data_IF_559162597939
#
_entry.id   IF_559162597939
#
_cell.length_a   1.000
_cell.length_b   1.000
_cell.length_c   1.000
_cell.angle_alpha   90.00
_cell.angle_beta   90.00
_cell.angle_gamma   90.00
#
_symmetry.space_group_name_H-M   'P 1'
#
loop_
_entity.id
_entity.type
_entity.pdbx_description
1 polymer ?
#
# COMPACT_ATOMS: atom_id res chain seq x y z
N UNK A 1 -44.60 -47.98 3.40
CA UNK A 1 -45.40 -47.69 2.99
C UNK A 1 -45.18 -46.53 2.36
N UNK A 2 -45.18 -46.49 0.48
CA UNK A 2 -45.12 -45.64 0.02
C UNK A 2 -46.69 -45.28 -0.03
N UNK A 3 -47.00 -43.29 -0.47
CA UNK A 3 -48.32 -42.58 -1.34
C UNK A 3 -47.78 -41.60 -1.26
N UNK A 4 -47.72 -41.05 -2.60
CA UNK A 4 -47.48 -39.72 -3.26
C UNK A 4 -47.56 -38.80 -3.53
N UNK A 5 -46.94 -37.96 -3.91
CA UNK A 5 -46.82 -36.60 -4.90
C UNK A 5 -47.68 -35.13 -4.55
N UNK A 6 -47.24 -33.92 -4.60
CA UNK A 6 -47.21 -33.25 -6.04
C UNK A 6 -46.42 -32.75 -6.56
N UNK A 7 -45.99 -33.72 -7.80
CA UNK A 7 -45.27 -33.07 -8.96
C UNK A 7 -46.35 -32.07 -9.88
N UNK A 8 -45.95 -30.61 -9.36
CA UNK A 8 -46.53 -29.67 -10.69
C UNK A 8 -45.41 -28.69 -11.69
N UNK A 9 -46.02 -28.89 -13.03
CA UNK A 9 -45.83 -29.08 -14.21
C UNK A 9 -44.51 -28.06 -14.24
N UNK A 10 -43.84 -28.31 -15.26
CA UNK A 10 -43.19 -27.44 -15.99
C UNK A 10 -44.30 -26.56 -17.42
N UNK A 11 -44.16 -25.22 -16.49
CA UNK A 11 -44.95 -24.72 -17.47
C UNK A 11 -43.46 -24.07 -18.19
N UNK A 12 -43.53 -23.99 -19.29
CA UNK A 12 -42.42 -23.37 -20.49
C UNK A 12 -42.72 -21.88 -19.93
N UNK A 13 -41.79 -21.25 -19.33
CA UNK A 13 -41.41 -19.98 -20.11
C UNK A 13 -41.89 -19.58 -21.91
N UNK A 14 -43.03 -19.51 -22.11
CA UNK A 14 -42.92 -19.05 -23.65
C UNK A 14 -42.13 -17.94 -23.17
N UNK A 15 -40.48 -17.48 -23.99
CA UNK A 15 -40.31 -16.83 -24.19
C UNK A 15 -41.18 -15.55 -25.33
N UNK A 16 -42.13 -14.44 -25.14
CA UNK A 16 -42.47 -13.69 -25.67
C UNK A 16 -41.43 -12.75 -25.91
N UNK A 17 -40.99 -13.25 -27.59
CA UNK A 17 -40.25 -11.95 -28.23
C UNK A 17 -41.05 -11.14 -28.89
N UNK A 18 -41.07 -9.98 -27.98
CA UNK A 18 -42.20 -8.86 -28.65
C UNK A 18 -40.50 -8.05 -29.38
N UNK A 19 -40.96 -8.23 -30.52
CA UNK A 19 -40.57 -7.44 -32.03
C UNK A 19 -41.31 -5.93 -32.08
N UNK A 20 -41.11 -5.32 -31.32
CA UNK A 20 -40.46 -3.74 -31.01
C UNK A 20 -40.24 -3.47 -32.60
N UNK A 21 -41.17 -3.02 -33.59
CA UNK A 21 -41.35 -2.58 -34.74
C UNK A 21 -40.47 -1.20 -34.06
N UNK A 22 -39.14 -0.96 -34.63
CA UNK A 22 -39.06 0.18 -34.59
C UNK A 22 -39.76 1.62 -35.35
N UNK A 23 -40.35 2.73 -34.97
CA UNK A 23 -40.34 3.96 -35.58
C UNK A 23 -39.03 4.88 -35.37
N UNK A 24 -38.56 5.10 -36.64
CA UNK A 24 -37.39 6.01 -36.78
C UNK A 24 -37.26 7.49 -35.98
N UNK A 25 -37.53 7.57 -34.73
CA UNK A 25 -36.99 8.64 -33.98
C UNK A 25 -36.17 7.96 -32.36
N UNK A 26 -35.22 8.73 -33.25
CA UNK A 26 -34.29 8.19 -31.69
C UNK A 26 -33.54 6.96 -31.67
N UNK A 27 -32.59 6.70 -32.08
CA UNK A 27 -31.67 5.92 -32.45
C UNK A 27 -30.18 5.95 -31.45
N UNK A 28 -30.40 7.59 -30.94
CA UNK A 28 -29.61 7.51 -30.06
C UNK A 28 -29.88 6.76 -28.37
N UNK A 29 -31.19 7.05 -28.17
CA UNK A 29 -31.41 7.11 -26.90
C UNK A 29 -31.29 5.64 -26.58
N UNK A 30 -31.65 4.33 -27.61
CA UNK A 30 -31.45 2.72 -27.39
C UNK A 30 -30.01 2.65 -27.72
N UNK A 31 -29.09 2.87 -28.35
CA UNK A 31 -27.57 2.76 -28.09
C UNK A 31 -27.29 2.72 -27.04
N UNK A 32 -27.46 4.43 -26.28
CA UNK A 32 -27.15 4.52 -24.84
C UNK A 32 -27.30 3.72 -23.78
N UNK A 33 -28.77 3.19 -23.99
CA UNK A 33 -29.59 2.23 -23.22
C UNK A 33 -28.78 0.60 -23.36
N UNK A 34 -28.32 0.63 -24.40
CA UNK A 34 -27.96 -0.66 -24.85
C UNK A 34 -26.41 -0.69 -24.16
N UNK A 35 -25.41 0.27 -25.07
CA UNK A 35 -24.29 0.20 -23.91
C UNK A 35 -24.19 0.69 -22.38
N UNK A 36 -25.25 1.22 -21.96
CA UNK A 36 -25.63 1.42 -20.36
C UNK A 36 -25.55 0.19 -19.84
N UNK A 37 -26.41 -1.15 -20.32
CA UNK A 37 -26.21 -2.17 -20.04
C UNK A 37 -25.31 -3.48 -20.49
N UNK A 38 -24.71 -3.48 -21.43
CA UNK A 38 -23.54 -3.66 -21.66
C UNK A 38 -22.50 -3.43 -20.65
N UNK A 39 -22.24 -2.25 -20.10
CA UNK A 39 -21.52 -1.76 -19.14
C UNK A 39 -21.90 -2.13 -17.78
N UNK A 40 -23.01 -2.33 -17.26
CA UNK A 40 -23.38 -3.12 -16.53
C UNK A 40 -23.36 -4.65 -16.02
N UNK A 41 -23.41 -5.61 -16.83
CA UNK A 41 -23.36 -6.56 -17.30
C UNK A 41 -21.75 -6.94 -17.53
N UNK A 42 -20.78 -6.31 -17.77
CA UNK A 42 -19.54 -6.11 -17.78
C UNK A 42 -18.81 -5.98 -16.27
N UNK A 43 -19.74 -4.72 -15.50
CA UNK A 43 -19.36 -4.93 -14.39
C UNK A 43 -19.61 -6.19 -13.09
N UNK A 44 -20.76 -6.26 -13.45
CA UNK A 44 -21.16 -7.74 -12.76
C UNK A 44 -20.39 -8.58 -13.32
N UNK A 45 -19.91 -8.89 -14.26
CA UNK A 45 -19.03 -10.46 -14.50
C UNK A 45 -17.54 -10.32 -13.76
N UNK A 46 -17.26 -8.85 -13.46
CA UNK A 46 -15.64 -8.40 -13.02
C UNK A 46 -15.85 -8.34 -11.44
N UNK A 47 -17.11 -8.34 -10.72
CA UNK A 47 -17.32 -8.50 -9.35
C UNK A 47 -16.44 -9.68 -8.67
N UNK A 48 -15.82 -9.17 -7.90
CA UNK A 48 -14.82 -10.17 -6.78
C UNK A 48 -14.90 -9.80 -5.56
N UNK A 49 -15.23 -11.10 -4.34
CA UNK A 49 -14.93 -10.73 -3.36
C UNK A 49 -12.96 -10.16 -3.27
N UNK A 50 -13.13 -9.63 -2.76
CA UNK A 50 -11.70 -8.60 -2.13
C UNK A 50 -10.82 -10.06 -1.80
N UNK A 51 -11.07 -11.00 -1.03
CA UNK A 51 -10.29 -11.65 -0.46
C UNK A 51 -10.02 -12.91 -1.75
N UNK A 52 -10.53 -12.63 -2.76
CA UNK A 52 -10.20 -13.54 -4.48
C UNK A 52 -8.77 -12.70 -5.04
N UNK A 53 -8.99 -11.40 -4.46
CA UNK A 53 -7.58 -10.49 -5.82
C UNK A 53 -6.50 -11.53 -5.36
N UNK A 54 -5.47 -11.35 -6.71
CA UNK A 54 -4.22 -11.87 -6.97
C UNK A 54 -3.43 -10.54 -6.56
N UNK A 55 -2.36 -10.37 -6.53
CA UNK A 55 -1.07 -9.81 -6.37
C UNK A 55 -1.03 -9.12 -7.54
N UNK A 56 -1.29 -7.39 -8.09
CA UNK A 56 -1.17 -7.25 -9.19
C UNK A 56 -2.55 -6.77 -9.84
N UNK A 57 -3.69 -7.65 -9.06
CA UNK A 57 -4.91 -7.03 -9.24
C UNK A 57 -5.31 -5.62 -9.35
N UNK A 58 -5.71 -4.61 -10.47
CA UNK A 58 -6.19 -3.63 -10.13
C UNK A 58 -7.53 -3.37 -10.01
N UNK A 59 -8.05 -2.75 -9.17
CA UNK A 59 -9.63 -2.86 -8.87
C UNK A 59 -10.14 -1.93 -8.99
N UNK A 60 -11.32 -1.57 -8.40
CA UNK A 60 -12.97 -0.33 -7.84
C UNK A 60 -13.22 -0.97 -6.90
N UNK A 61 -12.96 -0.57 -5.16
CA UNK A 61 -14.32 -0.86 -4.53
C UNK A 61 -15.53 -0.04 -5.08
N UNK A 62 -16.49 -1.37 -4.72
CA UNK A 62 -18.23 -0.77 -4.85
C UNK A 62 -18.62 0.19 -3.72
N UNK A 63 -18.99 1.43 -3.77
CA UNK A 63 -19.45 1.84 -2.81
C UNK A 63 -21.10 1.72 -2.60
N UNK A 64 -21.29 0.38 -2.91
CA UNK A 64 -22.66 0.02 -3.00
C UNK A 64 -22.77 -1.32 -1.77
N UNK A 65 -23.04 -1.26 -1.11
CA UNK A 65 -23.42 -2.47 0.04
C UNK A 65 -22.59 -2.36 1.31
N UNK A 66 -24.32 -1.82 2.22
CA UNK A 66 -23.57 -2.34 3.70
C UNK A 66 -23.88 -3.78 3.61
N UNK A 67 -22.94 -4.50 4.19
CA UNK A 67 -22.60 -6.45 4.06
C UNK A 67 -21.20 -6.78 4.51
N UNK A 68 -21.06 -7.52 5.13
CA UNK A 68 -19.66 -8.09 5.48
C UNK A 68 -19.03 -8.59 4.51
N UNK A 69 -19.16 -8.34 3.25
CA UNK A 69 -18.65 -8.57 2.03
C UNK A 69 -18.23 -7.25 0.84
N UNK A 70 -16.48 -7.13 1.19
CA UNK A 70 -16.56 -6.28 0.12
C UNK A 70 -16.04 -6.51 -0.88
N UNK A 71 -17.01 -6.38 -1.67
CA UNK A 71 -16.93 -6.68 -3.26
C UNK A 71 -15.99 -5.37 -4.03
N UNK A 72 -15.34 -5.91 -4.78
CA UNK A 72 -14.60 -5.14 -6.01
C UNK A 72 -15.02 -5.62 -7.12
N UNK A 73 -14.66 -4.60 -7.89
CA UNK A 73 -14.52 -4.54 -9.22
C UNK A 73 -13.25 -4.59 -9.68
N UNK A 74 -12.93 -5.98 -10.63
CA UNK A 74 -11.29 -5.90 -10.95
C UNK A 74 -11.21 -5.47 -12.59
N UNK A 75 -10.73 -4.41 -12.73
CA UNK A 75 -10.19 -4.07 -14.51
C UNK A 75 -8.85 -4.02 -14.23
N UNK A 76 -8.74 -4.25 -16.04
CA UNK A 76 -7.11 -4.02 -16.48
C UNK A 76 -6.43 -2.87 -15.57
N UNK A 77 -5.69 -2.86 -14.87
CA UNK A 77 -4.64 -1.68 -14.77
C UNK A 77 -4.47 -0.44 -15.98
N UNK A 78 -4.42 -0.76 -17.33
CA UNK A 78 -4.63 0.11 -18.39
C UNK A 78 -5.77 1.07 -17.77
N UNK A 79 -6.96 0.51 -17.14
CA UNK A 79 -8.36 1.58 -17.36
C UNK A 79 -7.89 2.52 -15.88
N UNK A 80 -8.37 3.17 -15.77
CA UNK A 80 -9.21 3.54 -14.42
C UNK A 80 -9.53 2.76 -12.92
N UNK A 81 -8.64 2.77 -11.98
CA UNK A 81 -8.33 2.43 -11.05
C UNK A 81 -8.30 2.68 -9.32
N UNK A 82 -8.63 2.71 -8.65
CA UNK A 82 -8.72 3.03 -7.50
C UNK A 82 -7.35 2.43 -6.57
N UNK A 83 -7.35 1.21 -6.82
CA UNK A 83 -6.05 0.47 -6.38
C UNK A 83 -6.03 -0.72 -6.83
N UNK A 84 -4.23 -1.59 -5.92
CA UNK A 84 -4.14 -2.34 -6.73
C UNK A 84 -3.37 -3.08 -5.47
N UNK A 85 -3.13 -4.65 -6.02
CA UNK A 85 -3.00 -5.45 -4.61
C UNK A 85 -1.63 -5.63 -4.92
N UNK A 86 -0.87 -5.36 -3.57
CA UNK A 86 1.02 -5.60 -3.67
C UNK A 86 1.54 -6.98 -2.93
N UNK A 87 0.52 -7.34 -2.35
CA UNK A 87 0.58 -8.58 -1.38
C UNK A 87 -0.73 -9.28 -0.90
N UNK A 88 -0.54 -10.56 -0.51
CA UNK A 88 -0.93 -11.54 0.14
C UNK A 88 -0.40 -12.40 0.93
N UNK A 89 -0.81 -12.65 1.94
CA UNK A 89 -0.36 -13.40 2.89
C UNK A 89 -1.36 -14.08 4.16
N UNK A 90 -1.20 -15.24 4.46
CA UNK A 90 -1.67 -15.61 5.28
C UNK A 90 -1.32 -15.18 7.01
N UNK A 91 -2.26 -15.21 7.98
CA UNK A 91 -2.08 -15.40 9.37
C UNK A 91 -1.82 -16.66 9.95
N UNK A 92 -0.32 -17.07 10.49
CA UNK A 92 -0.15 -18.75 10.74
C UNK A 92 -0.52 -19.08 12.22
N UNK A 93 -1.40 -17.71 12.97
CA UNK A 93 -1.27 -17.93 14.25
C UNK A 93 -2.76 -18.90 13.86
N UNK A 94 -2.95 -19.75 15.62
CA UNK A 94 -3.57 -20.77 15.37
C UNK A 94 -5.36 -20.49 15.60
N UNK A 95 -5.76 -21.82 15.33
CA UNK A 95 -7.30 -22.22 14.71
C UNK A 95 -8.02 -21.17 15.66
N UNK A 96 -7.95 -20.06 16.52
CA UNK A 96 -8.93 -19.25 17.19
C UNK A 96 -8.92 -18.01 16.54
N UNK A 97 -9.81 -17.17 16.85
CA UNK A 97 -9.51 -15.63 16.11
C UNK A 97 -8.69 -15.32 17.15
N UNK A 98 -7.87 -14.33 16.68
CA UNK A 98 -6.58 -13.53 17.57
C UNK A 98 -7.23 -11.96 18.06
N UNK A 99 -7.82 -11.79 17.02
CA UNK A 99 -8.85 -10.40 17.68
C UNK A 99 -8.24 -9.38 16.45
N UNK A 100 -9.24 -8.27 16.66
CA UNK A 100 -8.97 -7.27 15.49
C UNK A 100 -7.57 -6.47 15.75
N UNK A 101 -7.32 -6.00 16.32
CA UNK A 101 -5.77 -5.44 16.80
C UNK A 101 -4.71 -6.16 16.51
N UNK A 102 -5.06 -7.67 17.01
CA UNK A 102 -3.60 -8.33 17.05
C UNK A 102 -3.28 -8.77 15.14
N UNK A 103 -4.35 -8.91 14.88
CA UNK A 103 -4.35 -8.62 13.06
C UNK A 103 -4.01 -7.47 12.20
N UNK A 104 -4.50 -6.41 12.94
CA UNK A 104 -4.11 -4.85 12.25
C UNK A 104 -2.72 -4.84 12.61
N UNK A 105 -2.22 -4.50 14.02
CA UNK A 105 -0.70 -4.91 14.34
C UNK A 105 0.65 -6.01 13.10
N UNK A 106 -0.39 -7.02 12.76
CA UNK A 106 0.50 -7.79 12.17
C UNK A 106 0.38 -7.20 10.73
N UNK A 107 -0.71 -6.58 9.79
CA UNK A 107 -0.48 -5.93 8.52
C UNK A 107 -0.08 -4.47 8.54
N UNK A 108 -0.09 -3.89 9.91
CA UNK A 108 0.65 -2.75 9.69
C UNK A 108 2.11 -2.78 9.53
N UNK A 109 2.65 -3.77 10.27
CA UNK A 109 3.83 -4.25 10.33
C UNK A 109 4.42 -4.91 9.01
N UNK A 110 3.78 -5.79 8.41
CA UNK A 110 4.01 -6.11 7.28
C UNK A 110 3.60 -5.70 5.67
N UNK A 111 2.90 -4.94 5.25
CA UNK A 111 2.00 -4.41 4.30
C UNK A 111 3.06 -3.45 3.79
N UNK A 112 3.59 -2.28 4.72
CA UNK A 112 4.85 -1.13 3.82
C UNK A 112 5.51 -2.26 3.57
N UNK A 113 5.81 -2.94 4.30
CA UNK A 113 7.59 -4.39 3.54
C UNK A 113 7.42 -4.64 2.76
N UNK A 114 6.14 -5.02 2.16
CA UNK A 114 5.66 -5.50 1.08
C UNK A 114 5.14 -4.70 -0.20
N UNK A 115 4.73 -3.72 0.42
CA UNK A 115 4.16 -2.41 -0.85
C UNK A 115 5.58 -2.07 -1.37
N UNK A 116 6.58 -2.10 -0.40
CA UNK A 116 8.33 -0.88 -1.17
C UNK A 116 8.66 -2.07 -1.57
N UNK A 117 8.12 -3.17 -1.55
CA UNK A 117 9.03 -4.18 -1.82
C UNK A 117 8.28 -4.08 -4.04
N UNK A 118 7.55 -3.76 -3.76
CA UNK A 118 6.02 -3.73 -4.95
C UNK A 118 6.40 -2.72 -5.92
N UNK A 119 6.71 -1.46 -5.06
CA UNK A 119 7.09 -0.10 -5.34
C UNK A 119 8.48 0.63 -5.01
N UNK A 120 9.68 0.30 -5.29
CA UNK A 120 10.48 0.55 -4.38
C UNK A 120 10.92 2.55 -4.06
N UNK A 121 10.21 2.87 -5.55
CA UNK A 121 10.75 4.15 -5.46
C UNK A 121 8.93 5.12 -4.94
N UNK A 122 8.66 5.05 -3.95
CA UNK A 122 7.25 5.25 -3.26
C UNK A 122 7.15 6.86 -3.91
N UNK A 123 8.39 7.68 -3.98
CA UNK A 123 7.85 9.35 -4.57
C UNK A 123 7.56 9.24 -6.19
N UNK A 124 7.30 7.91 -6.80
CA UNK A 124 7.03 7.94 -7.91
C UNK A 124 5.45 7.11 -7.91
N UNK A 125 4.71 7.26 -6.63
CA UNK A 125 3.52 6.87 -6.65
C UNK A 125 2.79 8.05 -7.42
N UNK A 126 1.13 7.87 -7.75
CA UNK A 126 0.70 9.46 -8.04
C UNK A 126 -0.13 9.51 -6.45
N UNK A 127 -0.43 11.26 -7.12
CA UNK A 127 -0.56 11.90 -5.91
C UNK A 127 -1.53 11.18 -5.09
N UNK A 128 -1.64 11.30 -3.88
CA UNK A 128 -3.22 10.56 -2.59
C UNK A 128 -2.94 8.62 -2.98
N UNK A 129 -2.45 8.27 -3.81
CA UNK A 129 -2.02 6.84 -3.60
C UNK A 129 -1.39 6.26 -1.81
N UNK A 130 -2.21 5.72 -1.01
CA UNK A 130 -1.61 4.82 0.11
C UNK A 130 -1.92 3.77 0.02
N UNK A 131 -1.27 3.26 1.26
CA UNK A 131 -1.11 1.62 1.78
C UNK A 131 -2.79 1.21 2.84
N UNK A 132 -3.12 0.45 1.68
CA UNK A 132 -4.61 0.39 2.95
C UNK A 132 -4.36 -1.86 2.76
N UNK A 133 -4.84 -2.09 3.65
CA UNK A 133 -5.23 -3.84 3.87
C UNK A 133 -6.82 -3.97 4.09
N UNK A 134 -6.47 -5.14 3.96
CA UNK A 134 -8.11 -6.09 4.28
C UNK A 134 -7.33 -7.40 4.72
N UNK A 135 -8.29 -7.66 6.19
CA UNK A 135 -8.36 -8.46 7.20
C UNK A 135 -8.90 -9.67 7.16
N UNK A 136 -9.11 -10.56 7.61
CA UNK A 136 -10.06 -11.41 7.70
C UNK A 136 -11.42 -10.85 8.87
N UNK A 137 -12.17 -11.01 8.92
CA UNK A 137 -12.91 -10.97 9.74
C UNK A 137 -13.20 -12.10 11.03
N UNK A 138 -13.75 -12.28 12.09
CA UNK A 138 -13.80 -13.45 13.12
C UNK A 138 -14.97 -14.21 12.48
N UNK A 139 -15.88 -13.64 11.04
CA UNK A 139 -16.83 -15.13 10.77
C UNK A 139 -16.39 -15.32 9.44
N UNK A 140 -15.41 -14.71 8.56
CA UNK A 140 -14.55 -15.38 7.79
C UNK A 140 -13.57 -15.84 8.24
N UNK A 141 -12.87 -16.06 9.19
CA UNK A 141 -11.93 -16.55 10.09
C UNK A 141 -12.30 -18.10 10.88
N UNK A 142 -13.46 -17.79 11.21
CA UNK A 142 -14.55 -19.43 11.76
C UNK A 142 -14.66 -20.29 10.33
N UNK A 143 -14.76 -19.65 8.83
CA UNK A 143 -14.82 -20.64 8.23
C UNK A 143 -13.16 -20.89 7.28
N UNK A 144 -11.93 -20.50 7.44
CA UNK A 144 -10.96 -20.60 7.65
C UNK A 144 -10.21 -19.51 6.71
N UNK A 145 -10.60 -18.52 6.85
CA UNK A 145 -10.08 -17.51 6.33
C UNK A 145 -8.78 -16.75 7.02
N UNK A 146 -7.85 -16.51 6.88
CA UNK A 146 -6.80 -16.17 7.46
C UNK A 146 -5.80 -15.08 6.04
N UNK A 147 -6.59 -14.25 5.66
CA UNK A 147 -5.56 -13.68 4.47
C UNK A 147 -5.49 -12.38 4.75
N UNK A 148 -4.55 -11.63 4.68
CA UNK A 148 -4.65 -10.26 4.81
C UNK A 148 -3.97 -9.90 3.35
N UNK A 149 -4.56 -8.89 2.40
CA UNK A 149 -4.59 -7.99 1.29
C UNK A 149 -3.53 -7.27 1.32
N UNK A 150 -2.54 -7.09 1.31
CA UNK A 150 -2.13 -5.38 1.15
C UNK A 150 -2.43 -4.76 -0.63
N UNK A 151 -2.87 -3.72 -0.33
CA UNK A 151 -3.23 -2.56 -0.82
C UNK A 151 -2.50 -1.83 -1.26
N UNK A 152 -1.99 -0.61 -2.58
CA UNK A 152 -1.85 0.61 -3.07
C UNK A 152 -3.52 0.77 -3.29
N UNK A 153 -4.14 2.07 -2.13
CA UNK A 153 -5.21 2.59 -2.69
C UNK A 153 -5.11 4.01 -2.92
N UNK A 154 -6.28 4.55 -3.50
CA UNK A 154 -6.69 6.34 -3.49
C UNK A 154 -7.79 6.35 -2.64
N UNK A 155 -7.82 6.82 -1.47
CA UNK A 155 -9.19 7.37 -0.88
C UNK A 155 -10.32 8.32 -2.01
N UNK A 156 -9.96 8.46 -2.98
CA UNK A 156 -10.94 9.77 -3.76
C UNK A 156 -10.29 9.97 -5.31
N UNK A 157 -10.68 9.30 -6.36
CA UNK A 157 -10.66 9.33 -7.49
C UNK A 157 -10.02 8.02 -7.72
N UNK A 158 -9.08 8.02 -9.30
CA UNK A 158 -8.55 6.92 -9.47
C UNK A 158 -7.50 7.35 -10.33
N UNK A 159 -6.28 6.43 -10.12
CA UNK A 159 -5.10 6.39 -11.51
C UNK A 159 -5.38 5.22 -12.49
N UNK A 160 -4.14 5.28 -13.35
CA UNK A 160 -3.96 4.30 -14.59
C UNK A 160 -2.67 3.93 -14.56
N UNK A 161 -2.35 2.63 -15.08
CA UNK A 161 -1.26 1.82 -14.83
C UNK A 161 -0.88 1.41 -13.60
N UNK A 162 0.28 0.54 -13.74
CA UNK A 162 0.30 -0.31 -12.66
C UNK A 162 1.37 0.33 -11.95
N UNK A 163 1.14 0.52 -10.39
CA UNK A 163 2.41 0.56 -9.48
C UNK A 163 3.28 -0.05 -9.42
N UNK A 164 3.38 -1.55 -10.10
CA UNK A 164 4.12 -2.47 -9.70
C UNK A 164 5.86 -1.85 -10.73
N UNK A 165 6.79 -1.70 -9.54
CA UNK A 165 7.79 -1.30 -10.38
C UNK A 165 8.52 -2.52 -11.75
N UNK A 166 8.95 -2.03 -12.70
CA UNK A 166 9.52 -2.76 -13.44
C UNK A 166 11.08 -3.56 -13.23
N UNK A 167 10.89 -4.08 -12.90
CA UNK A 167 12.67 -5.04 -12.05
C UNK A 167 13.58 -4.88 -13.15
N UNK A 168 13.47 -4.49 -14.25
CA UNK A 168 14.79 -3.93 -15.05
C UNK A 168 14.65 -2.71 -15.82
N UNK A 169 13.90 -2.15 -15.19
CA UNK A 169 13.98 -0.30 -15.08
C UNK A 169 14.89 0.29 -14.00
N UNK A 170 15.11 -0.08 -12.72
CA UNK A 170 16.09 0.35 -12.22
C UNK A 170 17.22 -0.06 -12.32
N UNK A 171 18.37 1.01 -12.22
CA UNK A 171 19.92 0.64 -12.04
C UNK A 171 20.05 0.02 -11.14
N UNK A 172 21.40 -0.62 -10.81
CA UNK A 172 22.35 -1.20 -9.87
C UNK A 172 22.06 0.69 -8.73
N UNK A 173 22.53 1.45 -9.37
CA UNK A 173 22.68 2.54 -8.10
C UNK A 173 21.55 3.11 -7.67
N UNK A 174 20.19 3.15 -8.14
CA UNK A 174 18.96 3.64 -7.94
C UNK A 174 18.47 2.47 -6.99
N UNK A 175 18.80 0.87 -7.18
CA UNK A 175 18.04 0.13 -6.30
C UNK A 175 19.16 0.64 -5.15
N UNK A 176 20.25 0.38 -5.10
CA UNK A 176 20.94 0.42 -3.72
C UNK A 176 20.69 2.04 -2.67
N UNK A 177 20.48 2.72 -3.80
CA UNK A 177 20.05 4.32 -3.25
C UNK A 177 18.13 3.48 -2.54
N UNK A 178 17.61 3.02 -3.14
CA UNK A 178 16.49 3.16 -2.85
C UNK A 178 16.22 1.88 -1.47
N UNK A 179 16.33 1.09 -1.80
CA UNK A 179 16.82 0.05 -0.60
C UNK A 179 17.43 0.66 0.88
N UNK A 180 18.37 1.41 0.78
CA UNK A 180 18.91 2.22 1.76
C UNK A 180 18.35 3.23 2.60
N UNK A 181 17.38 3.99 1.39
CA UNK A 181 16.62 5.36 1.92
C UNK A 181 15.06 4.49 2.67
N UNK A 182 14.83 3.65 2.09
CA UNK A 182 13.74 2.97 2.31
C UNK A 182 13.96 2.47 3.99
N UNK A 183 15.34 1.62 4.17
CA UNK A 183 15.62 0.96 5.05
C UNK A 183 15.79 2.04 6.21
N UNK A 184 15.89 3.25 6.33
CA UNK A 184 15.85 4.11 6.77
C UNK A 184 15.05 4.61 7.87
N UNK A 185 13.93 4.98 6.25
CA UNK A 185 12.27 5.34 6.55
C UNK A 185 12.03 4.23 7.24
N UNK A 186 12.02 2.89 7.41
CA UNK A 186 11.40 1.74 8.28
C UNK A 186 11.79 1.50 9.44
N UNK A 187 13.12 1.80 10.05
CA UNK A 187 13.41 1.86 10.86
C UNK A 187 13.28 3.13 12.22
N UNK A 188 13.18 4.23 11.15
CA UNK A 188 12.35 5.10 12.02
C UNK A 188 10.86 4.91 12.61
N UNK A 189 9.97 4.21 11.83
CA UNK A 189 8.61 3.69 11.77
C UNK A 189 8.59 2.41 12.47
N UNK A 190 8.91 1.23 12.10
CA UNK A 190 9.12 0.70 12.91
C UNK A 190 9.19 0.30 14.51
N UNK A 191 10.34 1.24 14.88
CA UNK A 191 10.90 1.03 15.87
C UNK A 191 10.21 2.75 16.95
N UNK A 192 9.15 3.04 16.21
CA UNK A 192 8.37 4.79 17.31
C UNK A 192 8.02 3.71 18.58
N UNK A 193 8.26 4.70 19.76
CA UNK A 193 7.41 4.00 20.78
C UNK A 193 5.91 4.66 21.07
N UNK A 194 5.20 3.83 21.56
CA UNK A 194 4.13 3.94 21.77
C UNK A 194 3.23 5.11 22.70
N UNK A 195 4.62 5.64 23.40
CA UNK A 195 4.44 7.17 24.43
C UNK A 195 4.59 8.33 23.28
N UNK A 196 3.97 9.10 23.85
CA UNK A 196 4.26 10.69 23.14
C UNK A 196 5.35 11.76 23.40
N UNK A 197 6.26 11.14 24.29
CA UNK A 197 7.02 11.70 24.85
C UNK A 197 8.17 10.99 25.23
N UNK A 198 9.64 11.79 24.89
CA UNK A 198 10.89 10.69 25.62
C UNK A 198 10.97 10.39 26.81
N UNK A 199 9.94 11.51 27.79
CA UNK A 199 10.87 11.17 29.53
C UNK A 199 9.34 10.11 29.76
N UNK A 200 8.54 9.38 28.97
CA UNK A 200 7.76 8.32 29.47
C UNK A 200 8.58 6.87 28.79
N UNK A 201 8.98 7.00 27.57
CA UNK A 201 9.70 6.34 27.14
C UNK A 201 11.33 6.49 26.35
N UNK A 202 12.12 7.08 27.45
CA UNK A 202 13.30 6.83 27.38
C UNK A 202 14.33 5.87 26.46
N UNK A 203 13.92 4.45 27.01
CA UNK A 203 14.28 3.56 26.42
C UNK A 203 14.00 3.25 25.14
N UNK A 204 12.81 3.23 24.81
CA UNK A 204 12.04 3.11 23.32
C UNK A 204 12.32 4.21 22.49
N UNK A 205 12.87 5.48 22.48
CA UNK A 205 13.38 6.49 21.87
C UNK A 205 14.95 6.29 21.69
N UNK A 206 15.41 5.65 22.92
CA UNK A 206 16.85 5.35 22.33
C UNK A 206 17.17 4.16 21.32
N UNK A 207 16.40 3.00 21.45
CA UNK A 207 16.33 1.90 20.95
C UNK A 207 15.89 2.26 19.26
N UNK A 208 14.89 2.86 18.61
CA UNK A 208 14.64 4.03 17.61
C UNK A 208 15.49 4.09 17.03
N UNK A 209 16.43 5.20 18.01
CA UNK A 209 17.30 6.06 17.28
C UNK A 209 19.01 4.90 17.43
N UNK A 210 19.19 4.21 17.84
CA UNK A 210 19.82 2.74 17.24
C UNK A 210 19.68 2.06 15.99
N UNK A 211 18.11 2.24 15.87
CA UNK A 211 17.99 1.53 14.64
C UNK A 211 18.18 1.73 13.39
N UNK A 212 17.95 3.74 13.72
CA UNK A 212 17.92 4.29 12.31
C UNK A 212 19.58 4.48 12.05
N UNK A 213 20.08 4.82 13.35
CA UNK A 213 21.79 5.05 12.99
C UNK A 213 22.59 3.69 12.35
N UNK A 214 21.91 2.44 12.93
CA UNK A 214 22.72 1.32 11.69
C UNK A 214 21.96 1.31 10.20
N UNK A 215 20.76 1.74 10.13
CA UNK A 215 20.10 1.63 9.00
C UNK A 215 20.84 2.64 7.78
N UNK A 216 20.91 3.99 8.69
CA UNK A 216 22.35 5.25 8.27
C UNK A 216 23.46 4.75 7.79
N UNK A 217 24.34 3.80 8.54
CA UNK A 217 25.41 3.03 8.22
C UNK A 217 25.19 2.02 7.10
N UNK A 218 24.20 1.50 6.92
CA UNK A 218 24.22 0.42 5.68
C UNK A 218 23.73 1.25 4.92
N UNK A 219 23.33 2.49 4.96
CA UNK A 219 22.99 2.74 3.35
C UNK A 219 24.08 3.81 3.34
N UNK A 220 25.02 4.63 3.78
CA UNK A 220 26.55 5.11 3.62
C UNK A 220 27.25 3.97 3.05
N UNK A 221 27.33 2.95 3.40
CA UNK A 221 27.81 1.99 2.71
C UNK A 221 27.83 1.61 1.22
N UNK A 222 26.44 1.18 1.26
CA UNK A 222 25.77 1.26 -0.25
C UNK A 222 25.79 2.33 -1.21
N UNK A 223 26.24 3.36 -0.42
CA UNK A 223 26.59 4.95 -1.42
C UNK A 223 27.89 4.83 -1.66
N UNK A 224 28.40 4.70 -1.05
CA UNK A 224 30.11 4.07 -0.99
C UNK A 224 30.26 3.95 -2.81
N UNK A 225 30.01 3.12 -3.65
CA UNK A 225 29.74 2.82 -4.77
C UNK A 225 29.09 3.50 -5.74
N UNK A 226 28.54 4.49 -5.34
CA UNK A 226 27.93 5.52 -6.33
C UNK A 226 28.84 6.79 -6.59
N UNK A 227 29.14 6.76 -7.88
CA UNK A 227 29.44 8.31 -8.04
C UNK A 227 28.63 9.09 -8.01
N UNK A 228 28.90 11.05 -8.34
CA UNK A 228 27.99 11.70 -8.17
C UNK A 228 28.17 13.04 -7.18
N UNK A 229 28.25 14.07 -7.73
CA UNK A 229 28.53 14.99 -6.80
C UNK A 229 27.56 15.90 -5.85
N UNK A 230 26.16 15.52 -6.15
CA UNK A 230 25.33 15.45 -4.99
C UNK A 230 24.87 14.11 -4.15
N UNK A 231 25.57 12.75 -4.73
CA UNK A 231 25.16 11.97 -4.28
C UNK A 231 26.39 11.59 -3.15
N UNK A 232 27.47 12.51 -3.85
CA UNK A 232 28.97 12.76 -2.77
C UNK A 232 28.31 13.78 -1.61
N UNK A 233 27.38 14.98 -1.41
CA UNK A 233 27.39 15.75 -0.48
C UNK A 233 26.08 15.25 0.42
N UNK A 234 24.85 13.50 -0.33
CA UNK A 234 24.63 13.01 0.51
C UNK A 234 24.75 12.62 1.61
N UNK A 235 26.30 11.86 1.16
CA UNK A 235 27.20 10.77 1.85
C UNK A 235 27.99 11.43 3.25
N UNK A 236 28.32 12.82 3.05
CA UNK A 236 28.74 13.64 4.15
C UNK A 236 28.06 14.13 4.79
N UNK A 237 26.31 14.44 4.30
CA UNK A 237 25.51 15.26 5.48
C UNK A 237 24.60 14.07 6.27
N UNK A 238 24.72 12.44 5.66
CA UNK A 238 24.15 11.47 6.41
C UNK A 238 25.37 11.35 7.19
N UNK A 239 26.47 11.40 7.02
CA UNK A 239 27.58 10.56 7.64
C UNK A 239 27.22 11.59 9.37
N UNK A 240 26.94 12.93 9.12
CA UNK A 240 27.23 13.92 10.72
C UNK A 240 25.47 13.32 10.82
N UNK A 241 24.68 13.07 10.77
CA UNK A 241 23.27 12.35 10.92
C UNK A 241 23.48 11.11 11.64
N UNK A 242 24.17 10.31 10.78
CA UNK A 242 23.96 9.25 11.51
C UNK A 242 24.82 8.96 12.62
N UNK A 243 25.77 10.31 13.20
CA UNK A 243 26.54 10.24 14.55
C UNK A 243 25.66 10.95 15.72
N UNK A 244 25.01 12.01 15.05
CA UNK A 244 23.94 12.21 15.96
C UNK A 244 22.63 11.42 16.48
N UNK A 245 22.30 10.68 15.21
CA UNK A 245 20.93 9.23 15.87
C UNK A 245 22.22 8.56 16.73
N UNK A 246 23.42 7.74 16.68
CA UNK A 246 24.47 7.34 17.67
C UNK A 246 24.62 8.18 18.88
N UNK A 247 24.99 9.65 19.24
CA UNK A 247 24.55 10.03 19.95
C UNK A 247 22.99 10.20 21.24
N UNK A 248 22.04 10.05 20.30
CA UNK A 248 20.89 10.01 20.88
C UNK A 248 20.42 8.88 21.17
N UNK A 249 21.05 7.46 20.68
CA UNK A 249 21.26 6.50 21.12
C UNK A 249 21.70 6.14 22.57
N UNK A 250 22.61 6.62 22.56
CA UNK A 250 23.59 6.85 24.02
C UNK A 250 23.57 7.99 24.47
N UNK A 251 21.81 8.83 24.63
CA UNK A 251 21.79 9.80 25.76
C UNK A 251 21.62 9.48 27.27
N UNK A 252 22.31 9.89 28.27
CA UNK A 252 22.19 9.40 29.85
C UNK A 252 20.52 10.01 30.01
N UNK A 253 20.55 11.12 29.43
CA UNK A 253 18.28 11.61 30.25
C UNK A 253 18.17 12.00 29.04
N UNK A 254 16.78 12.48 29.14
CA UNK A 254 15.95 13.03 27.71
C UNK A 254 16.16 14.09 27.58
N UNK A 255 16.87 15.25 27.92
CA UNK A 255 17.41 16.79 27.85
C UNK A 255 18.77 16.01 27.01
N UNK A 256 19.85 15.37 27.11
CA UNK A 256 20.84 14.83 26.37
C UNK A 256 20.14 14.10 24.66
N UNK A 257 19.20 13.52 24.92
CA UNK A 257 18.55 12.58 23.85
C UNK A 257 18.00 13.91 23.01
N UNK A 258 17.18 15.02 23.35
CA UNK A 258 16.50 15.75 22.68
C UNK A 258 17.68 16.63 21.70
N UNK A 259 18.87 16.91 22.60
CA UNK A 259 20.02 17.98 21.64
C UNK A 259 20.38 16.95 20.51
N UNK A 260 20.44 15.58 20.95
CA UNK A 260 21.05 14.76 20.19
C UNK A 260 19.90 14.44 19.07
N UNK A 261 18.88 14.32 19.06
CA UNK A 261 17.97 14.27 18.24
C UNK A 261 17.26 15.04 17.07
N UNK A 262 17.34 16.19 17.72
CA UNK A 262 16.53 17.35 16.56
C UNK A 262 17.41 17.68 15.64
N UNK A 263 19.21 17.24 15.53
CA UNK A 263 19.81 17.27 14.30
C UNK A 263 19.96 16.22 13.38
N UNK A 264 19.45 14.83 14.31
CA UNK A 264 19.26 13.76 13.88
C UNK A 264 18.06 13.55 12.95
N UNK A 265 17.15 13.94 13.29
CA UNK A 265 15.88 14.26 12.84
C UNK A 265 15.70 15.13 11.83
N UNK A 266 16.01 16.20 11.66
CA UNK A 266 16.32 17.09 10.37
C UNK A 266 17.40 16.25 9.92
N UNK A 267 18.33 15.52 9.78
CA UNK A 267 18.76 15.16 8.94
C UNK A 267 18.66 14.45 8.05
N UNK A 268 17.13 13.80 8.35
CA UNK A 268 16.83 13.18 7.51
C UNK A 268 15.68 13.74 6.75
N UNK A 269 15.62 14.86 6.94
CA UNK A 269 14.72 15.47 6.47
C UNK A 269 14.72 15.27 4.59
N UNK A 270 13.48 14.87 4.21
CA UNK A 270 13.20 14.16 2.42
C UNK A 270 13.75 15.51 1.46
N UNK A 271 13.98 16.32 2.04
CA UNK A 271 13.76 17.41 1.32
C UNK A 271 15.85 18.01 0.64
N UNK A 272 16.69 17.04 1.69
CA UNK A 272 17.87 17.07 1.56
C UNK A 272 18.53 15.74 0.45
N UNK A 273 17.30 14.82 0.25
CA UNK A 273 17.60 14.29 -0.80
C UNK A 273 17.46 14.17 -2.03
N UNK A 274 16.73 14.97 -2.25
CA UNK A 274 15.99 15.36 -3.72
C UNK A 274 17.06 15.93 -5.07
N UNK A 275 18.02 16.50 -4.43
CA UNK A 275 19.20 16.57 -5.40
C UNK A 275 20.16 15.51 -5.83
N UNK A 276 20.01 14.55 -5.05
CA UNK A 276 21.07 13.57 -5.19
C UNK A 276 19.77 12.26 -6.22
N UNK A 277 18.64 12.33 -5.60
CA UNK A 277 17.67 11.65 -6.14
C UNK A 277 17.48 11.76 -7.93
N UNK A 278 17.57 13.41 -8.04
CA UNK A 278 17.37 14.33 -9.37
C UNK A 278 19.00 13.77 -10.32
N UNK A 279 19.94 13.42 -9.49
CA UNK A 279 21.32 13.02 -10.22
C UNK A 279 21.26 11.72 -10.78
N UNK A 280 20.43 10.67 -9.84
CA UNK A 280 20.17 9.23 -9.77
C UNK A 280 19.25 8.64 -11.14
N UNK A 281 18.40 10.34 -11.36
CA UNK A 281 17.15 9.82 -12.20
C UNK A 281 15.91 8.99 -11.68
N UNK A 282 15.80 9.45 -10.18
CA UNK A 282 14.86 9.02 -9.44
C UNK A 282 13.59 10.29 -9.46
N UNK A 283 12.16 9.63 -8.97
CA UNK A 283 11.21 10.68 -8.68
C UNK A 283 11.29 11.88 -7.39
N UNK A 284 11.24 12.76 -7.71
CA UNK A 284 11.82 14.20 -7.37
C UNK A 284 11.14 14.73 -6.37
N UNK A 285 10.06 14.53 -6.31
CA UNK A 285 8.26 15.36 -5.57
C UNK A 285 8.59 14.56 -4.13
N UNK A 286 8.99 15.40 -3.54
CA UNK A 286 8.50 14.72 -2.04
C UNK A 286 6.76 14.74 -1.77
N UNK A 287 6.87 13.52 -1.47
CA UNK A 287 5.42 12.90 -0.91
C UNK A 287 4.66 13.64 0.02
N UNK A 288 3.22 14.77 -0.08
CA UNK A 288 2.81 15.45 0.64
C UNK A 288 2.66 14.81 2.01
N UNK A 289 2.89 15.75 3.29
CA UNK A 289 2.51 15.39 4.49
C UNK A 289 1.27 14.66 5.30
N UNK A 290 0.52 14.60 4.28
CA UNK A 290 -0.55 14.02 4.60
C UNK A 290 -0.93 11.96 4.34
N UNK A 291 0.12 12.18 3.10
CA UNK A 291 0.27 10.92 3.20
C UNK A 291 1.13 10.10 4.03
N UNK A 292 0.02 9.37 4.87
CA UNK A 292 0.69 7.81 5.63
C UNK A 292 1.84 7.59 4.82
N UNK A 293 2.28 7.99 3.12
CA UNK A 293 3.04 7.23 3.16
C UNK A 293 4.46 8.33 3.12
N UNK A 294 4.75 8.79 4.32
CA UNK A 294 6.16 9.18 4.17
C UNK A 294 7.45 8.48 3.92
N UNK A 295 6.89 7.59 2.65
CA UNK A 295 8.36 6.99 2.06
C UNK A 295 9.50 7.88 1.48
N UNK A 296 10.64 7.81 2.41
CA UNK A 296 11.79 8.68 2.08
C UNK A 296 12.86 8.24 0.85
#
# INVERSE_FOLDING_TARGET
MSMPRPSRPLRGITAAVALLALGAAGCSDVSDAVDSAKDGAKKVARQRSVFSLAVGDCYNPNTKGEGEEVLVEIVPCTEAHAGQVVADFKIDEGSSYPGDDAITAIADKRCPVEAGKFAPDTWALPKGVSIFYYTPTKESWATGDRAVTCTYNKESGNFTGTLKADANALKPAQSTYLQGSNAVYDALWTNQSEKDTVEEDLPGYKAQAKAVAAALDAHLKGLKGIEGTEVGKLREQLTKTAAHWKTAANAADADAFYIAYDPAFTGIDPNKTVAARKELGLATTVPADDAEVWAS
#
